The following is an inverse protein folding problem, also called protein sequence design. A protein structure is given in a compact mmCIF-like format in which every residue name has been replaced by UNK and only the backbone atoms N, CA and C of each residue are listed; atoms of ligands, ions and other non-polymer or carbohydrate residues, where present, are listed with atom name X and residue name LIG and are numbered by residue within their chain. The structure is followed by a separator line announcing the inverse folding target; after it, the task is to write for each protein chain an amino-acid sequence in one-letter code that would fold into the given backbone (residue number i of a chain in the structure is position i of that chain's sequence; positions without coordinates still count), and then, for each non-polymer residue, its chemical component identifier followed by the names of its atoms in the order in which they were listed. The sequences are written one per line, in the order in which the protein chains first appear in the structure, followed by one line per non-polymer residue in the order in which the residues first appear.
data_IF_571596433005
#
_entry.id   IF_571596433005
#
_cell.length_a   1.000
_cell.length_b   1.000
_cell.length_c   1.000
_cell.angle_alpha   90.00
_cell.angle_beta   90.00
_cell.angle_gamma   90.00
#
_symmetry.space_group_name_H-M   'P 1'
#
loop_
_entity.id
_entity.type
_entity.pdbx_description
1 polymer ?
#
# COMPACT_ATOMS: atom_id res chain seq x y z
N UNK A 1 -29.87 -0.09 10.95
CA UNK A 1 -29.04 0.57 10.43
C UNK A 1 -30.31 1.71 9.62
N UNK A 2 -30.47 2.96 9.90
CA UNK A 2 -31.55 4.38 9.16
C UNK A 2 -31.24 3.91 7.57
N UNK A 3 -32.28 4.27 6.91
CA UNK A 3 -31.97 4.82 5.43
C UNK A 3 -30.80 5.46 5.20
N UNK A 4 -30.70 6.67 5.95
CA UNK A 4 -29.70 7.59 5.64
C UNK A 4 -28.22 7.01 5.75
N UNK A 5 -27.91 6.20 6.68
CA UNK A 5 -26.85 4.88 7.13
C UNK A 5 -26.49 4.32 6.19
N UNK A 6 -27.51 3.20 5.72
CA UNK A 6 -27.51 2.37 4.27
C UNK A 6 -27.01 3.33 3.34
N UNK A 7 -27.67 4.29 2.84
CA UNK A 7 -27.32 4.84 1.69
C UNK A 7 -25.67 5.75 1.71
N UNK A 8 -25.30 6.07 2.63
CA UNK A 8 -23.89 6.78 3.12
C UNK A 8 -22.89 5.75 2.85
N UNK A 9 -22.95 4.29 3.32
CA UNK A 9 -22.30 3.11 3.82
C UNK A 9 -22.28 2.87 1.87
N UNK A 10 -23.41 2.67 1.34
CA UNK A 10 -23.16 2.36 -0.32
C UNK A 10 -22.08 3.18 -1.02
N UNK A 11 -22.69 4.58 -0.99
CA UNK A 11 -22.05 5.83 -1.91
C UNK A 11 -20.74 5.35 -0.95
N UNK A 12 -20.22 4.93 0.22
CA UNK A 12 -18.71 4.77 0.47
C UNK A 12 -18.15 3.54 -0.19
N UNK A 13 -18.91 2.18 0.11
CA UNK A 13 -18.98 1.05 -0.96
C UNK A 13 -18.09 1.35 -2.35
N UNK A 14 -18.99 1.99 -3.03
CA UNK A 14 -18.88 2.42 -4.41
C UNK A 14 -17.72 3.08 -4.94
N UNK A 15 -17.39 3.94 -3.91
CA UNK A 15 -16.83 5.38 -3.73
C UNK A 15 -14.77 4.01 -3.54
N UNK A 16 -15.13 2.77 -3.16
CA UNK A 16 -13.87 2.25 -2.71
C UNK A 16 -13.70 1.32 -3.44
N UNK A 17 -14.89 1.03 -4.21
CA UNK A 17 -14.79 0.00 -5.54
C UNK A 17 -13.70 0.73 -6.57
N UNK A 18 -14.20 2.03 -6.53
CA UNK A 18 -13.80 3.09 -7.70
C UNK A 18 -12.75 3.42 -7.67
N UNK A 19 -12.15 3.16 -6.59
CA UNK A 19 -10.34 3.06 -6.03
C UNK A 19 -9.91 1.68 -6.16
N UNK A 20 -10.36 0.54 -6.09
CA UNK A 20 -9.50 -0.38 -6.24
C UNK A 20 -9.80 -0.52 -8.00
N UNK A 21 -10.34 -0.47 -8.48
CA UNK A 21 -10.38 0.24 -10.08
C UNK A 21 -9.11 0.86 -10.44
N UNK A 22 -8.98 2.09 -10.11
CA UNK A 22 -7.88 2.94 -10.10
C UNK A 22 -6.63 2.26 -10.05
N UNK A 23 -6.79 1.93 -8.69
CA UNK A 23 -5.60 0.66 -8.37
C UNK A 23 -5.27 -0.39 -9.70
N UNK A 24 -6.32 -0.83 -10.23
CA UNK A 24 -5.97 -1.78 -11.13
C UNK A 24 -4.88 -1.20 -12.35
N UNK A 25 -5.36 0.43 -12.85
CA UNK A 25 -5.14 0.74 -14.27
C UNK A 25 -4.16 2.08 -13.65
N UNK A 26 -4.02 1.95 -12.88
CA UNK A 26 -2.68 3.05 -11.79
C UNK A 26 -1.51 3.43 -13.02
N UNK A 27 -0.59 2.66 -13.48
CA UNK A 27 0.14 2.69 -14.37
C UNK A 27 0.15 2.87 -15.40
N UNK A 28 -1.73 2.84 -16.23
CA UNK A 28 -1.71 3.26 -17.21
C UNK A 28 -1.78 4.61 -17.00
N UNK A 29 -2.51 5.03 -15.89
CA UNK A 29 -2.85 6.72 -15.67
C UNK A 29 -1.38 7.44 -15.82
N UNK A 30 -0.73 6.75 -15.02
CA UNK A 30 0.33 7.53 -14.52
C UNK A 30 1.78 7.26 -15.23
N UNK A 31 1.68 6.67 -16.58
CA UNK A 31 2.38 6.72 -17.84
C UNK A 31 1.56 6.98 -19.29
N UNK A 32 0.40 7.38 -19.41
CA UNK A 32 -0.10 8.24 -20.23
C UNK A 32 0.53 9.05 -21.02
N UNK A 33 0.20 8.90 -22.07
CA UNK A 33 1.50 9.52 -23.52
C UNK A 33 1.04 10.89 -23.15
N UNK A 34 0.33 11.24 -23.20
CA UNK A 34 0.16 12.91 -22.46
C UNK A 34 0.68 13.40 -21.12
N UNK A 35 0.77 12.60 -20.22
CA UNK A 35 2.10 13.17 -18.90
C UNK A 35 3.36 12.87 -19.28
N UNK A 36 3.57 11.78 -20.30
CA UNK A 36 5.18 10.99 -20.36
C UNK A 36 5.97 12.24 -21.15
N UNK A 37 5.21 12.86 -22.32
CA UNK A 37 5.87 13.73 -22.84
C UNK A 37 5.95 14.95 -22.60
N UNK A 38 5.51 15.33 -21.97
CA UNK A 38 5.12 17.29 -21.39
C UNK A 38 5.58 17.33 -20.34
N UNK A 39 4.37 16.55 -19.45
CA UNK A 39 4.44 16.64 -17.97
C UNK A 39 4.88 15.32 -17.24
N UNK A 40 5.67 14.89 -17.24
CA UNK A 40 5.99 13.54 -16.34
C UNK A 40 5.74 13.14 -15.15
N UNK A 41 5.70 13.96 -14.17
CA UNK A 41 5.03 13.92 -12.93
C UNK A 41 3.60 14.34 -12.13
N UNK A 42 3.08 14.71 -13.69
CA UNK A 42 1.60 14.81 -13.75
C UNK A 42 1.17 13.93 -13.15
N UNK A 43 1.20 12.94 -14.31
CA UNK A 43 0.58 11.65 -14.10
C UNK A 43 0.47 11.01 -12.50
N UNK A 44 1.78 10.47 -11.93
CA UNK A 44 1.54 10.11 -10.22
C UNK A 44 0.96 11.26 -9.82
N UNK A 45 0.85 12.48 -9.37
CA UNK A 45 0.50 13.72 -8.60
C UNK A 45 -1.06 13.50 -8.99
N UNK A 46 -1.53 13.07 -10.09
CA UNK A 46 -2.67 12.78 -10.46
C UNK A 46 -3.40 11.82 -9.37
N UNK A 47 -2.95 10.44 -9.73
CA UNK A 47 -3.12 9.07 -9.19
C UNK A 47 -3.34 9.11 -7.51
N UNK A 48 -1.67 9.62 -6.96
CA UNK A 48 -1.98 10.13 -5.88
C UNK A 48 -3.08 10.57 -4.93
N UNK A 49 -3.34 12.23 -6.02
CA UNK A 49 -4.06 12.97 -5.82
C UNK A 49 -5.40 12.79 -5.45
N UNK A 50 -6.16 11.53 -6.60
CA UNK A 50 -7.27 11.17 -6.84
C UNK A 50 -7.31 10.02 -5.23
N UNK A 51 -7.00 9.40 -5.03
CA UNK A 51 -6.54 8.52 -3.74
C UNK A 51 -6.81 9.44 -2.75
N UNK A 52 -6.33 10.06 -2.40
CA UNK A 52 -6.34 10.73 -1.11
C UNK A 52 -7.71 11.76 -1.02
N UNK A 53 -8.02 12.45 -1.99
CA UNK A 53 -9.25 13.20 -2.23
C UNK A 53 -10.47 11.91 -2.16
N UNK A 54 -10.35 10.92 -2.52
CA UNK A 54 -11.28 10.06 -2.41
C UNK A 54 -11.10 9.46 -0.71
N UNK A 55 -10.19 9.51 -0.44
CA UNK A 55 -9.74 8.85 0.78
C UNK A 55 -10.92 9.76 1.99
N UNK A 56 -10.19 11.02 1.80
CA UNK A 56 -11.17 12.37 2.32
C UNK A 56 -12.87 12.06 2.25
N UNK A 57 -12.62 11.69 1.10
CA UNK A 57 -14.60 12.09 0.52
C UNK A 57 -15.23 10.60 1.54
N UNK A 58 -14.64 9.48 1.71
CA UNK A 58 -14.89 7.96 2.49
C UNK A 58 -15.20 8.84 3.61
N UNK A 59 -14.41 9.48 4.70
CA UNK A 59 -13.94 9.81 5.72
C UNK A 59 -15.22 10.51 6.22
N UNK A 60 -15.38 11.55 5.31
CA UNK A 60 -16.71 12.51 5.77
C UNK A 60 -18.16 12.06 5.16
N UNK A 61 -18.44 10.95 4.34
CA UNK A 61 -19.71 9.95 4.40
C UNK A 61 -19.37 8.86 5.35
N UNK A 62 -18.92 8.52 5.88
CA UNK A 62 -18.94 7.12 7.24
C UNK A 62 -19.09 8.18 8.54
N UNK A 63 -20.41 7.85 8.87
CA UNK A 63 -20.31 7.93 11.02
C UNK A 63 -18.80 7.88 11.08
N UNK A 64 -18.24 8.59 11.77
CA UNK A 64 -16.45 8.12 12.82
C UNK A 64 -16.01 7.39 12.07
N UNK A 65 -15.57 7.91 10.72
CA UNK A 65 -15.17 7.22 9.48
C UNK A 65 -13.80 7.92 9.72
N UNK A 66 -12.90 8.50 10.44
CA UNK A 66 -11.52 8.65 11.25
C UNK A 66 -11.33 7.30 12.42
N UNK A 67 -12.38 6.91 12.52
CA UNK A 67 -12.29 5.26 13.81
C UNK A 67 -12.30 3.94 12.91
N UNK A 68 -13.19 4.31 12.22
CA UNK A 68 -13.36 3.12 11.73
C UNK A 68 -12.70 2.57 10.20
N UNK A 69 -11.82 3.95 9.77
CA UNK A 69 -10.55 3.95 8.64
C UNK A 69 -9.21 4.19 9.08
N UNK A 70 -8.95 3.89 10.47
CA UNK A 70 -8.11 3.75 11.19
C UNK A 70 -6.82 5.38 11.14
N UNK A 71 -7.72 6.47 11.43
CA UNK A 71 -7.05 7.61 10.58
C UNK A 71 -6.75 8.25 12.13
N UNK A 72 -6.77 7.22 13.10
CA UNK A 72 -5.88 8.17 14.57
C UNK A 72 -4.45 7.78 14.48
N UNK A 73 -3.74 9.10 15.68
CA UNK A 73 -2.66 8.74 16.08
C UNK A 73 -2.46 7.29 16.78
N UNK A 74 -1.10 6.54 16.07
CA UNK A 74 -1.02 5.36 16.48
C UNK A 74 0.02 6.22 18.26
N UNK A 75 -0.14 5.00 19.61
CA UNK A 75 0.63 4.88 20.24
C UNK A 75 2.16 4.63 20.12
N UNK A 76 3.09 5.85 20.63
CA UNK A 76 4.33 5.40 20.07
C UNK A 76 4.96 4.13 20.62
N UNK A 77 4.46 3.86 21.74
CA UNK A 77 4.62 2.19 22.47
C UNK A 77 4.35 1.00 21.78
N UNK A 78 3.70 1.13 21.04
CA UNK A 78 3.31 0.10 20.16
C UNK A 78 3.37 -0.02 18.43
N UNK A 79 3.95 1.82 18.36
CA UNK A 79 5.01 1.84 16.87
C UNK A 79 5.75 1.03 17.11
N UNK A 80 6.68 1.50 18.08
CA UNK A 80 8.50 1.36 16.95
C UNK A 80 8.37 0.00 17.71
N UNK A 81 8.15 -1.03 18.45
CA UNK A 81 8.51 -2.80 18.46
C UNK A 81 8.11 -3.15 17.06
N UNK A 82 7.03 -2.52 16.22
CA UNK A 82 6.48 -3.25 15.03
C UNK A 82 7.57 -2.59 13.82
N UNK A 83 8.32 -1.07 14.18
CA UNK A 83 8.27 -1.05 12.99
C UNK A 83 9.98 -1.36 12.98
N UNK A 84 10.77 -1.77 14.06
CA UNK A 84 11.67 -2.23 14.25
C UNK A 84 11.77 -3.47 13.33
N UNK A 85 10.67 -4.44 14.04
CA UNK A 85 10.68 -5.48 13.48
C UNK A 85 10.51 -5.61 11.69
N UNK A 86 9.36 -4.48 11.06
CA UNK A 86 9.54 -4.51 10.05
C UNK A 86 11.09 -4.01 9.08
N UNK A 87 11.56 -3.43 9.59
CA UNK A 87 12.98 -2.86 9.33
C UNK A 87 13.85 -4.13 9.17
N UNK A 88 13.69 -4.57 10.47
CA UNK A 88 14.94 -6.01 10.06
C UNK A 88 14.22 -7.13 9.37
N UNK A 89 13.32 -7.68 8.89
CA UNK A 89 12.55 -8.19 7.85
C UNK A 89 13.21 -7.61 6.44
N UNK A 90 12.86 -6.43 6.49
CA UNK A 90 12.95 -5.69 5.57
C UNK A 90 14.49 -5.67 4.90
N UNK A 91 15.06 -5.38 5.73
CA UNK A 91 16.79 -5.60 5.23
C UNK A 91 17.01 -6.51 5.05
N UNK A 92 16.59 -7.97 5.77
CA UNK A 92 16.94 -9.26 5.77
C UNK A 92 16.12 -10.15 4.22
N UNK A 93 15.34 -9.46 4.00
CA UNK A 93 14.98 -9.61 2.68
C UNK A 93 15.04 -9.18 1.62
N UNK A 94 15.76 -7.47 0.99
CA UNK A 94 16.74 -7.02 0.40
C UNK A 94 17.70 -7.74 0.38
N UNK A 95 18.60 -7.91 1.17
CA UNK A 95 19.78 -8.84 1.24
C UNK A 95 19.79 -10.02 0.55
N UNK A 96 18.44 -10.79 1.29
CA UNK A 96 18.94 -11.92 0.35
C UNK A 96 18.21 -12.13 -1.15
N UNK A 97 17.12 -11.37 -1.21
CA UNK A 97 17.27 -10.94 -2.68
C UNK A 97 18.28 -10.52 -3.11
N UNK A 98 19.01 -9.27 -3.25
CA UNK A 98 20.13 -9.00 -3.64
C UNK A 98 21.91 -9.80 -4.06
N UNK A 99 21.59 -10.90 -2.99
CA UNK A 99 22.78 -12.59 -3.40
C UNK A 99 21.68 -13.36 -4.03
N UNK A 100 20.82 -13.67 -4.18
CA UNK A 100 19.60 -14.76 -4.87
C UNK A 100 19.64 -14.08 -6.61
N UNK A 101 19.41 -12.99 -7.14
CA UNK A 101 19.18 -12.97 -7.70
C UNK A 101 20.34 -11.47 -8.68
N UNK A 102 21.33 -11.17 -8.26
CA UNK A 102 22.47 -10.00 -8.31
C UNK A 102 23.98 -10.39 -8.21
N UNK A 103 24.12 -11.38 -7.52
CA UNK A 103 25.40 -12.08 -6.42
C UNK A 103 25.96 -10.82 -5.67
N UNK A 104 24.61 -10.37 -4.84
CA UNK A 104 25.57 -9.48 -4.00
C UNK A 104 24.75 -7.59 -4.07
N UNK A 105 24.85 -6.96 -2.95
CA UNK A 105 24.70 -5.79 -2.66
C UNK A 105 24.64 -4.96 -4.15
N UNK A 106 23.82 -4.21 -4.60
CA UNK A 106 23.72 -3.48 -5.47
C UNK A 106 22.87 -2.20 -5.35
N UNK A 107 23.52 -1.24 -4.30
CA UNK A 107 22.77 -0.04 -4.16
C UNK A 107 22.04 1.05 -5.07
N UNK A 108 21.02 1.61 -4.72
CA UNK A 108 20.60 2.44 -5.44
C UNK A 108 21.84 3.74 -5.69
N UNK A 109 22.08 4.19 -6.79
CA UNK A 109 23.10 5.80 -7.21
C UNK A 109 22.29 6.27 -6.21
N UNK A 110 23.19 7.29 -5.36
CA UNK A 110 22.96 8.35 -4.60
C UNK A 110 22.35 9.86 -4.86
N UNK A 111 22.55 9.67 -6.40
CA UNK A 111 21.79 10.51 -7.09
C UNK A 111 20.58 10.80 -7.60
N UNK A 112 20.19 9.29 -7.28
CA UNK A 112 18.26 8.78 -7.71
C UNK A 112 18.09 8.66 -6.15
N UNK A 113 18.43 8.89 -5.48
CA UNK A 113 17.56 8.18 -4.08
C UNK A 113 16.42 9.49 -3.28
N UNK A 114 16.68 10.65 -3.63
CA UNK A 114 15.86 11.22 -2.98
C UNK A 114 14.57 11.40 -4.11
N UNK A 115 14.33 11.58 -5.31
CA UNK A 115 13.44 10.97 -6.17
C UNK A 115 12.90 10.18 -6.09
N UNK A 116 13.97 8.67 -5.55
CA UNK A 116 12.98 7.03 -5.61
C UNK A 116 12.05 7.11 -4.32
N UNK A 117 12.70 7.90 -2.92
CA UNK A 117 12.49 7.81 -1.30
C UNK A 117 11.30 8.41 -1.59
N UNK A 118 10.94 9.62 -2.24
CA UNK A 118 9.71 10.43 -1.98
C UNK A 118 8.69 9.77 -3.06
N UNK A 119 8.95 9.30 -3.96
CA UNK A 119 7.85 8.21 -4.95
C UNK A 119 7.78 7.21 -3.89
N UNK A 120 8.61 6.32 -3.51
CA UNK A 120 8.38 5.21 -2.38
C UNK A 120 7.48 5.37 -1.07
N UNK A 121 7.49 6.67 -0.39
CA UNK A 121 6.92 7.70 0.13
C UNK A 121 5.44 7.91 -0.27
N UNK A 122 5.21 8.28 -1.31
CA UNK A 122 3.92 8.99 -1.72
C UNK A 122 3.07 7.12 -1.94
N UNK A 123 3.83 6.24 -2.62
CA UNK A 123 3.28 4.96 -2.91
C UNK A 123 2.89 4.24 -1.66
N UNK A 124 3.79 4.35 -0.53
CA UNK A 124 3.68 3.59 0.73
C UNK A 124 2.09 4.44 1.30
N UNK A 125 2.38 5.92 1.37
CA UNK A 125 0.77 6.46 1.50
C UNK A 125 -0.50 6.00 1.25
N UNK A 126 -0.17 6.08 -0.21
CA UNK A 126 -1.34 5.72 -0.99
C UNK A 126 -1.60 4.37 -0.98
N UNK A 127 -1.06 3.51 -0.60
CA UNK A 127 -1.12 2.22 -0.90
C UNK A 127 -2.00 1.62 0.70
N UNK A 128 -1.28 2.22 1.70
CA UNK A 128 -1.70 2.18 2.71
C UNK A 128 -3.48 2.63 3.29
N UNK A 129 -3.53 3.76 2.73
CA UNK A 129 -4.64 4.97 3.21
C UNK A 129 -5.83 3.72 2.11
N UNK A 130 -5.47 3.29 1.04
CA UNK A 130 -6.40 2.62 0.05
C UNK A 130 -6.85 0.95 0.57
N UNK A 131 -6.29 0.46 0.75
CA UNK A 131 -6.07 -0.78 1.23
C UNK A 131 -6.47 -1.46 2.77
N UNK A 132 -5.72 -0.49 3.57
CA UNK A 132 -5.60 -1.09 5.04
C UNK A 132 -6.43 0.15 5.81
N UNK A 133 -6.34 1.41 5.56
CA UNK A 133 -7.48 2.80 6.43
C UNK A 133 -8.84 1.82 5.22
N UNK A 134 -8.89 2.32 3.79
CA UNK A 134 -10.86 2.23 3.12
C UNK A 134 -11.00 1.00 3.25
N UNK A 135 -10.38 -0.39 2.21
CA UNK A 135 -10.67 -1.36 2.05
C UNK A 135 -10.93 -2.19 3.30
N UNK A 136 -9.56 -2.52 4.12
CA UNK A 136 -10.11 -3.29 5.49
C UNK A 136 -11.08 -2.38 6.62
N UNK A 137 -11.17 -1.22 6.77
CA UNK A 137 -11.79 -0.33 7.17
C UNK A 137 -13.32 -0.92 7.12
N UNK A 138 -13.87 -0.39 5.96
CA UNK A 138 -15.17 -0.91 5.29
C UNK A 138 -15.37 -2.46 5.65
N UNK A 139 -14.84 -3.00 5.27
CA UNK A 139 -14.95 -4.56 5.45
C UNK A 139 -15.30 -4.90 6.86
N UNK A 140 -14.44 -4.24 8.03
CA UNK A 140 -15.04 -4.86 9.10
C UNK A 140 -16.13 -3.75 9.81
N UNK A 141 -16.37 -2.60 9.03
CA UNK A 141 -17.53 -1.77 9.29
C UNK A 141 -18.63 -2.87 8.74
N UNK A 142 -18.79 -3.06 7.60
CA UNK A 142 -19.96 -3.74 7.24
C UNK A 142 -20.01 -5.73 7.57
N UNK A 143 -18.96 -5.57 8.39
CA UNK A 143 -19.08 -7.39 9.10
C UNK A 143 -19.09 -8.24 8.44
N UNK A 144 -18.24 -8.37 7.91
CA UNK A 144 -17.82 -9.82 6.54
C UNK A 144 -18.17 -10.81 7.18
N UNK A 145 -18.18 -11.89 6.91
CA UNK A 145 -18.39 -13.45 7.54
C UNK A 145 -17.13 -13.80 7.78
N UNK A 146 -16.51 -14.31 8.77
CA UNK A 146 -15.38 -14.12 9.49
C UNK A 146 -14.44 -13.45 9.95
N UNK A 147 -15.09 -11.97 9.94
CA UNK A 147 -14.55 -10.78 11.20
C UNK A 147 -13.09 -10.66 10.76
N UNK A 148 -12.62 -9.76 11.42
CA UNK A 148 -11.37 -9.26 11.24
C UNK A 148 -10.23 -10.48 10.45
N UNK A 149 -10.56 -11.47 11.19
CA UNK A 149 -9.45 -11.90 10.17
C UNK A 149 -9.85 -12.31 8.70
N UNK A 150 -10.78 -12.67 8.20
CA UNK A 150 -11.30 -12.50 7.11
C UNK A 150 -11.05 -11.06 6.35
N UNK A 151 -11.53 -9.73 6.88
CA UNK A 151 -11.42 -8.33 6.41
C UNK A 151 -9.72 -8.05 5.81
N UNK A 152 -9.11 -8.75 7.07
CA UNK A 152 -7.37 -8.64 6.58
C UNK A 152 -6.81 -9.76 5.79
N UNK A 153 -7.67 -10.92 5.67
CA UNK A 153 -6.63 -11.73 4.52
C UNK A 153 -7.29 -11.01 3.13
N UNK A 154 -8.60 -10.84 2.90
CA UNK A 154 -9.29 -10.42 1.71
C UNK A 154 -8.57 -8.76 0.61
N UNK A 155 -8.73 -8.26 2.36
CA UNK A 155 -7.81 -6.98 1.64
C UNK A 155 -6.13 -7.23 1.32
N UNK A 156 -5.40 -8.15 2.00
CA UNK A 156 -4.18 -8.50 1.50
C UNK A 156 -4.21 -9.44 0.27
N UNK A 157 -5.16 -9.94 -0.31
CA UNK A 157 -5.34 -10.68 -1.83
C UNK A 157 -5.77 -9.54 -2.51
N UNK A 158 -6.36 -8.41 -2.33
CA UNK A 158 -6.89 -7.37 -3.41
C UNK A 158 -5.80 -6.73 -3.56
N UNK A 159 -5.03 -6.47 -2.10
CA UNK A 159 -4.13 -5.59 -2.35
C UNK A 159 -2.71 -6.46 -3.57
N UNK A 160 -2.31 -7.34 -2.94
CA UNK A 160 -1.26 -9.03 -3.72
C UNK A 160 -2.17 -8.69 -5.53
N UNK A 161 -3.53 -8.85 -5.67
CA UNK A 161 -3.52 -8.99 -7.14
C UNK A 161 -3.84 -7.31 -7.69
N UNK A 162 -3.92 -6.07 -6.85
CA UNK A 162 -3.94 -4.89 -7.17
C UNK A 162 -2.63 -5.09 -8.02
N UNK A 163 -0.95 -5.42 -7.86
CA UNK A 163 0.21 -5.54 -8.28
C UNK A 163 0.16 -6.22 -9.30
N UNK A 164 -0.67 -5.91 -10.31
CA UNK A 164 -0.89 -6.83 -11.89
C UNK A 164 0.20 -6.18 -13.04
N UNK A 165 1.28 -5.53 -12.66
CA UNK A 165 2.83 -5.80 -13.01
C UNK A 165 3.34 -6.85 -12.92
N UNK A 166 3.33 -7.45 -11.46
CA UNK A 166 4.48 -8.52 -11.05
C UNK A 166 3.55 -9.61 -11.00
N UNK A 167 2.05 -9.69 -11.51
CA UNK A 167 1.37 -10.70 -12.30
C UNK A 167 1.85 -10.94 -13.93
N UNK A 168 2.03 -10.37 -14.59
CA UNK A 168 2.09 -10.00 -15.76
C UNK A 168 3.58 -10.84 -16.52
N UNK A 169 4.15 -9.83 -15.66
CA UNK A 169 5.94 -10.27 -15.25
C UNK A 169 6.10 -11.64 -14.96
N UNK A 170 5.18 -11.89 -13.99
CA UNK A 170 5.17 -13.59 -13.53
C UNK A 170 6.75 -13.30 -12.38
N UNK A 171 6.54 -12.66 -11.94
CA UNK A 171 7.77 -11.97 -10.85
C UNK A 171 6.96 -12.36 -9.23
N UNK A 172 6.60 -14.13 -9.47
CA UNK A 172 5.80 -14.52 -7.97
C UNK A 172 6.40 -14.26 -6.83
N UNK A 173 7.78 -13.87 -6.90
CA UNK A 173 8.65 -13.83 -5.46
C UNK A 173 7.42 -12.46 -5.07
N UNK A 174 8.23 -11.48 -5.70
CA UNK A 174 7.21 -9.84 -5.25
C UNK A 174 5.94 -10.07 -5.24
N UNK A 175 5.10 -11.16 -6.09
CA UNK A 175 3.56 -11.08 -5.53
C UNK A 175 3.24 -11.54 -4.61
N UNK A 176 4.16 -12.78 -4.44
CA UNK A 176 4.14 -13.27 -2.80
C UNK A 176 4.06 -12.57 -1.87
N UNK A 177 5.61 -11.72 -1.54
CA UNK A 177 5.90 -10.99 -1.24
C UNK A 177 4.87 -9.69 -0.58
N UNK A 178 4.39 -9.24 -1.89
CA UNK A 178 3.06 -7.97 -1.59
C UNK A 178 1.91 -8.31 -0.90
N UNK A 179 1.40 -10.24 -0.85
CA UNK A 179 -0.04 -10.54 -0.14
C UNK A 179 0.75 -10.70 1.17
N UNK A 180 2.22 -10.86 1.23
CA UNK A 180 2.51 -10.99 3.07
C UNK A 180 2.49 -9.77 3.62
N UNK A 181 2.70 -8.84 3.05
CA UNK A 181 3.03 -7.35 3.50
C UNK A 181 1.66 -6.69 3.61
N UNK A 182 1.01 -6.99 2.85
CA UNK A 182 -0.19 -6.83 3.17
C UNK A 182 -0.94 -7.24 4.04
N UNK A 183 -0.78 -8.42 4.46
CA UNK A 183 -1.86 -9.57 5.63
C UNK A 183 -0.98 -8.55 6.77
N UNK A 184 0.44 -8.57 6.63
CA UNK A 184 1.36 -8.32 7.98
C UNK A 184 1.08 -6.36 8.21
N UNK A 185 1.00 -5.61 7.27
CA UNK A 185 0.34 -4.34 7.70
C UNK A 185 -0.80 -3.93 7.99
N UNK A 186 -2.03 -4.92 7.38
CA UNK A 186 -3.36 -5.17 7.76
C UNK A 186 -3.36 -5.50 9.40
N UNK A 187 -2.55 -6.57 10.06
CA UNK A 187 -2.64 -7.02 11.68
C UNK A 187 -1.95 -5.75 12.31
N UNK A 188 -1.09 -4.84 11.58
CA UNK A 188 -0.59 -3.57 12.10
C UNK A 188 -1.32 -2.52 12.38
N UNK A 189 -2.45 -2.56 11.15
CA UNK A 189 -3.17 -1.59 11.46
C UNK A 189 -4.22 -1.52 12.69
N UNK A 190 -4.79 -3.10 12.40
CA UNK A 190 -5.63 -3.03 13.50
C UNK A 190 -4.84 -3.12 14.87
N UNK A 191 -4.11 -3.83 15.60
CA UNK A 191 -2.85 -3.95 16.82
C UNK A 191 -2.73 -2.55 16.67
N UNK A 192 -2.32 -1.53 16.44
CA UNK A 192 -2.13 -0.12 16.60
C UNK A 192 -2.98 0.90 16.77
N UNK A 193 -4.32 0.04 16.34
CA UNK A 193 -5.77 0.99 15.52
C UNK A 193 -5.26 2.34 14.75
N UNK A 194 -4.64 2.18 14.42
CA UNK A 194 -3.68 3.62 13.17
C UNK A 194 -3.12 2.68 11.86
N UNK A 195 -3.55 3.81 10.43
CA UNK A 195 -2.79 2.93 9.36
C UNK A 195 -1.26 3.94 9.54
N UNK A 196 -1.10 4.91 9.95
CA UNK A 196 0.33 5.29 10.23
C UNK A 196 1.49 4.16 10.39
N UNK A 197 1.68 3.31 11.36
CA UNK A 197 2.60 2.47 11.22
C UNK A 197 2.90 1.45 10.29
N UNK A 198 2.09 1.03 9.77
CA UNK A 198 1.51 0.31 8.31
C UNK A 198 2.71 0.93 7.09
N UNK A 199 2.01 2.68 7.12
CA UNK A 199 2.76 3.31 6.15
C UNK A 199 3.82 3.65 6.09
N UNK A 200 4.53 3.53 7.43
CA UNK A 200 6.10 3.43 7.63
C UNK A 200 6.56 2.07 7.70
N UNK A 201 5.96 1.48 8.03
CA UNK A 201 6.55 0.03 7.37
C UNK A 201 6.80 -0.52 6.62
N UNK A 202 6.09 -0.09 5.22
CA UNK A 202 5.77 -0.34 3.84
C UNK A 202 7.25 0.84 3.21
N UNK A 203 6.96 1.32 3.68
CA UNK A 203 8.19 2.21 3.27
C UNK A 203 9.51 2.09 3.90
N UNK A 204 9.57 1.86 4.72
CA UNK A 204 11.04 1.10 5.39
C UNK A 204 11.76 -0.81 4.45
N UNK A 205 10.18 -0.87 3.89
CA UNK A 205 10.39 -2.41 3.35
C UNK A 205 10.59 -1.87 1.87
N UNK A 206 10.32 -1.04 1.18
CA UNK A 206 10.87 0.05 0.18
C UNK A 206 11.85 -0.17 -0.11
N UNK A 207 12.09 1.44 1.04
CA UNK A 207 13.93 1.54 1.15
C UNK A 207 15.04 0.91 1.23
N UNK A 208 14.35 -0.49 1.70
CA UNK A 208 15.46 -1.57 2.01
C UNK A 208 15.76 -1.88 0.64
N UNK A 209 14.86 -2.23 -0.25
CA UNK A 209 14.95 -2.67 -1.47
C UNK A 209 16.23 -1.39 -2.35
N UNK A 210 15.70 -0.44 -1.89
CA UNK A 210 16.70 0.49 -2.77
C UNK A 210 18.15 0.64 -2.26
N UNK A 211 18.40 0.23 -1.27
CA UNK A 211 19.38 0.65 -0.52
C UNK A 211 20.63 -0.95 -0.49
N UNK A 212 19.59 -1.86 -0.71
CA UNK A 212 21.22 -3.28 -1.17
C UNK A 212 20.33 -3.79 -2.28
N UNK A 213 19.34 -3.73 -2.83
CA UNK A 213 19.39 -4.49 -4.61
C UNK A 213 19.07 -3.13 -5.46
N UNK A 214 19.01 -2.15 -5.15
CA UNK A 214 18.71 -0.81 -6.21
C UNK A 214 17.80 -0.36 -6.51
N UNK A 215 16.41 -0.96 -6.41
CA UNK A 215 15.38 -0.85 -6.70
C UNK A 215 14.98 -1.93 -7.80
N UNK A 216 15.86 -2.60 -8.19
CA UNK A 216 15.46 -3.43 -9.05
C UNK A 216 13.93 -4.62 -8.73
N UNK A 217 13.34 -4.46 -9.56
CA UNK A 217 12.19 -5.77 -9.35
C UNK A 217 12.49 -6.86 -10.52
N UNK A 218 13.20 -6.66 -11.28
CA UNK A 218 13.33 -8.06 -12.25
C UNK A 218 14.39 -8.66 -11.60
N UNK A 219 13.93 -10.22 -11.89
CA UNK A 219 14.62 -11.09 -11.90
C UNK A 219 15.38 -11.47 -13.08
N UNK A 220 16.65 -11.12 -13.38
CA UNK A 220 17.33 -11.68 -14.17
C UNK A 220 17.56 -13.15 -14.35
N UNK A 221 17.20 -13.55 -15.14
CA UNK A 221 17.17 -14.92 -15.39
C UNK A 221 18.55 -15.44 -15.31
N UNK A 222 18.98 -16.41 -14.35
CA UNK A 222 20.34 -16.82 -14.14
C UNK A 222 20.70 -17.80 -15.68
#
# INVERSE_FOLDING_TARGET
MSFEESLRLSIAVGLTIFLVLLRFDSERIMRSDYFRYRYPWLGPVSYYGLVIAFAIGIVFILPNGRGHLFLTPAEPGTMLPLLLGFAVVGILNAIGFAFRWYGGITPLPTTLLPSRLLGAAASAVADELQFRSIVLGLLIFAGIPGGVTAAVVVQAVLYGVAQRRLLRERQWYFLIGSVLLGYACGWVTITANSVVPAMVAHFLVITSLFAFAGGRLRQRPI
#
